data_IF_945692945513
#
_entry.id   IF_945692945513
#
_cell.length_a   1.000
_cell.length_b   1.000
_cell.length_c   1.000
_cell.angle_alpha   90.00
_cell.angle_beta   90.00
_cell.angle_gamma   90.00
#
_symmetry.space_group_name_H-M   'P 1'
#
loop_
_entity.id
_entity.type
_entity.pdbx_description
1 polymer ?
#
# COMPACT_ATOMS: atom_id res chain seq x y z
N UNK A 1 -23.50 5.10 15.96
CA UNK A 1 -23.31 3.84 15.38
C UNK A 1 -22.06 3.59 15.33
N UNK A 2 -21.11 2.88 15.57
CA UNK A 2 -19.71 2.49 15.33
C UNK A 2 -19.73 1.24 14.25
N UNK A 3 -19.18 0.97 13.39
CA UNK A 3 -19.26 -0.74 12.89
C UNK A 3 -17.89 -1.36 13.36
N UNK A 4 -18.04 -2.12 13.19
CA UNK A 4 -16.59 -3.15 13.29
C UNK A 4 -16.39 -3.60 12.00
N UNK A 5 -14.71 -3.42 12.09
CA UNK A 5 -14.32 -3.69 10.24
C UNK A 5 -13.01 -4.71 10.98
N UNK A 6 -12.90 -6.08 10.77
CA UNK A 6 -12.04 -6.88 10.75
C UNK A 6 -10.68 -6.94 9.65
N UNK A 7 -9.75 -6.41 10.07
CA UNK A 7 -8.81 -6.54 9.13
C UNK A 7 -7.87 -7.68 9.18
N UNK A 8 -7.85 -8.59 8.12
CA UNK A 8 -7.65 -9.67 8.26
C UNK A 8 -6.04 -9.74 8.37
N UNK A 9 -5.11 -9.18 7.52
CA UNK A 9 -3.76 -9.26 7.38
C UNK A 9 -3.04 -8.25 8.56
N UNK A 10 -3.85 -7.54 9.47
CA UNK A 10 -3.41 -6.84 10.55
C UNK A 10 -4.24 -7.60 12.02
N UNK A 11 -4.67 -8.97 11.44
CA UNK A 11 -5.46 -9.58 12.83
C UNK A 11 -6.01 -8.63 13.72
N UNK A 12 -6.80 -7.49 13.55
CA UNK A 12 -7.73 -6.93 14.30
C UNK A 12 -8.46 -5.94 13.32
N UNK A 13 -9.52 -6.32 14.84
CA UNK A 13 -10.89 -5.33 14.66
C UNK A 13 -10.81 -4.19 14.99
N UNK A 14 -11.35 -3.20 14.11
CA UNK A 14 -11.73 -1.73 14.25
C UNK A 14 -12.57 -1.38 14.74
N UNK A 15 -12.82 -0.14 15.20
CA UNK A 15 -14.18 0.56 15.43
C UNK A 15 -14.02 1.81 14.60
N UNK A 16 -15.52 1.74 13.29
CA UNK A 16 -14.85 2.76 12.32
C UNK A 16 -16.57 3.41 12.49
N UNK A 17 -16.44 4.63 12.95
CA UNK A 17 -17.36 5.62 12.77
C UNK A 17 -18.47 5.86 11.60
N UNK A 18 -19.69 6.45 11.96
CA UNK A 18 -20.73 6.63 11.09
C UNK A 18 -19.66 7.88 9.94
N UNK A 19 -19.57 7.92 8.19
CA UNK A 19 -19.16 8.63 7.88
C UNK A 19 -17.58 8.54 7.71
N UNK A 20 -16.78 7.91 8.16
CA UNK A 20 -15.41 7.71 8.04
C UNK A 20 -14.78 6.48 7.36
N UNK A 21 -13.96 6.82 6.89
CA UNK A 21 -13.64 5.60 5.90
C UNK A 21 -12.84 4.78 6.72
N UNK A 22 -12.38 3.37 5.82
CA UNK A 22 -12.30 2.05 6.42
C UNK A 22 -10.51 2.72 6.93
N UNK A 23 -9.99 3.30 5.87
CA UNK A 23 -8.67 3.65 5.71
C UNK A 23 -8.06 4.44 6.86
N UNK A 24 -9.48 5.48 7.23
CA UNK A 24 -8.99 6.25 8.07
C UNK A 24 -8.91 6.28 9.74
N UNK A 25 -10.09 5.24 9.60
CA UNK A 25 -10.43 4.53 10.79
C UNK A 25 -9.18 3.28 11.12
N UNK A 26 -8.64 2.81 10.27
CA UNK A 26 -7.38 2.10 10.02
C UNK A 26 -5.74 2.48 10.51
N UNK A 27 -5.83 3.84 10.08
CA UNK A 27 -4.59 4.53 10.13
C UNK A 27 -4.86 5.32 11.89
N UNK A 28 -5.92 5.86 12.04
CA UNK A 28 -6.22 6.11 13.69
C UNK A 28 -6.09 5.29 14.71
N UNK A 29 -6.37 4.04 14.52
CA UNK A 29 -6.10 2.77 15.31
C UNK A 29 -4.42 2.25 15.10
N UNK A 30 -3.59 2.98 14.64
CA UNK A 30 -2.45 2.60 14.51
C UNK A 30 -1.95 1.54 13.65
N UNK A 31 -3.03 1.02 12.45
CA UNK A 31 -2.77 0.06 11.68
C UNK A 31 -2.07 1.13 10.44
N UNK A 32 -0.91 0.33 9.52
CA UNK A 32 -0.50 0.43 8.81
C UNK A 32 -0.83 -0.02 7.39
N UNK A 33 -2.03 0.93 7.19
CA UNK A 33 -3.05 0.03 5.97
C UNK A 33 -2.15 0.74 4.62
N UNK A 34 -1.76 -0.15 3.78
CA UNK A 34 -1.87 0.45 2.24
C UNK A 34 -1.93 1.69 1.97
N UNK A 35 -1.91 2.80 1.36
CA UNK A 35 -1.58 3.68 0.92
C UNK A 35 -1.07 4.81 0.33
N UNK A 36 -2.40 5.72 -1.13
CA UNK A 36 -0.68 6.67 -2.02
C UNK A 36 -1.83 8.36 -1.46
N UNK A 37 -2.77 8.39 -2.38
CA UNK A 37 -2.99 9.57 -3.03
C UNK A 37 -4.32 10.10 -1.78
N UNK A 38 -5.07 9.25 -0.87
CA UNK A 38 -6.13 9.01 -0.23
C UNK A 38 -7.54 9.96 -0.71
N UNK A 39 -7.55 10.20 -2.28
CA UNK A 39 -8.66 10.84 -3.12
C UNK A 39 -9.25 9.78 -4.23
N UNK A 40 -8.88 8.67 -3.45
CA UNK A 40 -9.52 7.32 -4.75
C UNK A 40 -9.47 7.80 -6.12
N UNK A 41 -7.66 7.82 -5.98
CA UNK A 41 -7.33 8.03 -7.95
C UNK A 41 -5.94 7.34 -7.91
N UNK A 42 -5.25 6.60 -7.19
CA UNK A 42 -4.23 5.96 -7.46
C UNK A 42 -4.21 4.74 -7.21
N UNK A 43 -5.27 4.18 -6.64
CA UNK A 43 -5.82 2.35 -6.56
C UNK A 43 -4.92 1.64 -5.34
N UNK A 44 -3.95 2.41 -4.82
CA UNK A 44 -3.08 1.94 -3.67
C UNK A 44 -3.56 1.32 -2.34
N UNK A 45 -4.92 2.14 -2.57
CA UNK A 45 -5.86 1.46 -0.91
C UNK A 45 -7.07 0.53 -1.80
N UNK A 46 -6.45 -0.72 -2.99
CA UNK A 46 -7.76 -1.24 -3.24
C UNK A 46 -7.65 -2.25 -1.88
N UNK A 47 -8.52 -2.88 -1.69
CA UNK A 47 -8.62 -4.24 -0.80
C UNK A 47 -10.08 -4.64 -1.21
N UNK A 48 -10.05 -6.07 -1.17
CA UNK A 48 -11.38 -7.36 -0.95
C UNK A 48 -11.93 -6.76 0.02
N UNK A 49 -13.07 -6.78 -0.11
CA UNK A 49 -14.37 -7.24 0.98
C UNK A 49 -14.79 -8.68 0.93
N UNK A 50 -13.91 -9.42 2.39
CA UNK A 50 -14.78 -10.69 2.40
C UNK A 50 -16.10 -10.78 3.01
N UNK A 51 -16.35 -9.96 3.83
CA UNK A 51 -17.72 -9.77 4.36
C UNK A 51 -18.21 -8.68 4.67
N UNK A 52 -19.55 -8.33 4.61
CA UNK A 52 -20.09 -7.06 4.71
C UNK A 52 -20.41 -6.08 3.94
N UNK A 53 -21.13 -4.85 3.83
CA UNK A 53 -21.24 -4.29 2.81
C UNK A 53 -20.85 -2.63 3.23
N UNK A 54 -20.03 -2.27 1.86
CA UNK A 54 -19.66 -0.96 2.24
C UNK A 54 -20.32 0.24 0.72
N UNK A 55 -20.17 1.52 1.63
CA UNK A 55 -20.38 2.19 0.65
C UNK A 55 -19.25 3.23 -0.09
N UNK A 56 -19.48 3.62 -1.40
CA UNK A 56 -18.47 4.24 -1.79
C UNK A 56 -18.61 6.02 -2.07
N UNK A 57 -17.54 6.34 -1.44
CA UNK A 57 -17.40 8.13 -2.10
C UNK A 57 -16.86 8.08 -3.17
N UNK A 58 -17.27 9.47 -4.01
CA UNK A 58 -16.97 9.41 -5.02
C UNK A 58 -15.40 9.43 -5.68
N UNK A 59 -15.39 8.78 -6.45
CA UNK A 59 -14.12 7.88 -6.82
C UNK A 59 -13.61 7.73 -8.77
N UNK A 60 -12.76 7.43 -8.72
CA UNK A 60 -12.25 7.96 -10.80
C UNK A 60 -11.93 6.08 -10.78
N UNK A 61 -13.34 5.98 -11.94
CA UNK A 61 -13.01 4.99 -12.96
C UNK A 61 -11.81 4.05 -13.07
N UNK A 62 -10.47 4.76 -13.07
CA UNK A 62 -9.06 4.05 -13.27
C UNK A 62 -9.26 3.47 -11.64
N UNK A 63 -9.21 3.82 -10.64
CA UNK A 63 -8.76 3.51 -9.07
C UNK A 63 -9.68 2.15 -8.89
N UNK A 64 -11.56 2.38 -9.61
CA UNK A 64 -11.92 0.77 -9.30
C UNK A 64 -12.91 0.65 -10.46
N UNK A 65 -12.34 -0.02 -11.22
CA UNK A 65 -13.49 -0.51 -12.28
C UNK A 65 -14.84 -1.03 -12.03
N UNK A 66 -15.99 -0.97 -12.20
CA UNK A 66 -17.08 -1.44 -12.06
C UNK A 66 -17.04 -3.11 -12.70
N UNK A 67 -15.96 -3.89 -12.81
CA UNK A 67 -15.96 -5.06 -12.87
C UNK A 67 -15.42 -5.32 -11.49
N UNK A 68 -14.15 -4.90 -11.00
CA UNK A 68 -13.53 -5.01 -9.94
C UNK A 68 -14.31 -4.58 -9.13
N UNK A 69 -15.38 -3.76 -8.49
CA UNK A 69 -16.77 -3.75 -7.43
C UNK A 69 -17.13 -4.87 -7.86
N UNK A 70 -17.77 -5.05 -8.85
CA UNK A 70 -18.35 -6.34 -8.74
C UNK A 70 -17.72 -7.68 -8.32
N UNK A 71 -16.69 -7.83 -8.45
CA UNK A 71 -15.83 -9.10 -8.06
C UNK A 71 -15.46 -8.59 -6.27
N UNK A 72 -16.43 -7.89 -5.91
CA UNK A 72 -16.03 -7.49 -4.48
C UNK A 72 -14.38 -6.37 -4.29
N UNK A 73 -13.62 -5.89 -4.78
CA UNK A 73 -12.89 -5.13 -4.40
C UNK A 73 -13.45 -3.76 -4.00
N UNK A 74 -12.90 -2.98 -3.41
CA UNK A 74 -13.23 -1.59 -2.77
C UNK A 74 -11.93 -1.26 -2.19
N UNK A 75 -12.09 0.82 -2.61
CA UNK A 75 -11.04 1.48 -2.21
C UNK A 75 -11.38 1.74 -0.82
N UNK A 76 -10.82 1.08 0.00
CA UNK A 76 -10.39 1.51 1.96
C UNK A 76 -10.44 2.54 1.84
N UNK A 77 -9.50 3.77 1.17
CA UNK A 77 -9.76 5.40 1.27
C UNK A 77 -10.93 6.35 1.12
N UNK A 78 -11.71 5.32 0.44
CA UNK A 78 -13.45 5.68 -0.10
C UNK A 78 -14.20 4.76 0.25
N UNK A 79 -14.39 3.84 1.20
CA UNK A 79 -15.32 3.16 1.51
C UNK A 79 -15.64 3.26 2.63
N UNK A 80 -16.79 3.24 3.30
CA UNK A 80 -17.56 3.74 4.98
C UNK A 80 -18.24 2.56 4.55
N UNK A 81 -18.07 1.54 5.97
CA UNK A 81 -18.83 0.69 6.33
C UNK A 81 -20.49 0.71 6.65
N UNK A 82 -21.24 -0.18 6.03
CA UNK A 82 -22.36 0.34 6.16
C UNK A 82 -23.13 -0.94 7.20
N UNK A 83 -22.39 -1.88 7.21
CA UNK A 83 -22.42 -3.10 8.23
C UNK A 83 -21.08 -3.17 8.72
N UNK A 84 -21.11 -4.14 9.68
CA UNK A 84 -19.80 -4.79 10.04
C UNK A 84 -19.32 -5.99 9.10
N UNK A 85 -18.03 -5.65 9.03
CA UNK A 85 -17.31 -5.94 7.62
C UNK A 85 -16.18 -6.72 8.28
N UNK A 86 -15.68 -7.86 6.90
CA UNK A 86 -14.26 -7.91 6.98
C UNK A 86 -13.37 -7.35 5.83
N UNK A 87 -12.05 -7.31 5.65
CA UNK A 87 -11.74 -6.52 4.78
C UNK A 87 -10.11 -7.30 4.49
N UNK A 88 -9.65 -7.55 3.36
CA UNK A 88 -8.12 -7.77 3.19
C UNK A 88 -7.69 -7.14 2.31
N UNK A 89 -6.69 -6.14 2.29
CA UNK A 89 -6.05 -5.47 1.70
C UNK A 89 -5.39 -6.09 0.22
N UNK A 90 -5.52 -5.64 -0.69
CA UNK A 90 -5.03 -6.33 -1.85
C UNK A 90 -3.03 -6.37 -1.18
N UNK A 91 -2.23 -7.25 -0.66
CA UNK A 91 -0.91 -6.97 -1.28
C UNK A 91 -0.36 -6.61 -2.57
N UNK A 92 0.45 -5.88 -2.50
CA UNK A 92 0.74 -4.74 -4.10
C UNK A 92 1.07 -6.31 -4.85
N UNK A 93 0.37 -7.02 -5.84
CA UNK A 93 0.60 -8.66 -6.21
C UNK A 93 1.24 -9.32 -5.39
N UNK A 94 0.48 -10.37 -4.90
CA UNK A 94 0.60 -11.63 -4.51
C UNK A 94 1.85 -12.23 -5.03
N UNK A 95 1.97 -12.18 -6.30
CA UNK A 95 3.18 -12.84 -7.06
C UNK A 95 4.90 -11.71 -6.68
N UNK A 96 4.72 -10.49 -6.19
CA UNK A 96 6.03 -10.05 -5.69
C UNK A 96 6.48 -10.00 -4.74
N UNK A 97 7.52 -11.01 -4.78
CA UNK A 97 8.50 -11.58 -3.49
C UNK A 97 8.73 -10.64 -2.68
N UNK A 98 8.02 -10.57 -1.42
CA UNK A 98 8.25 -9.51 -0.13
C UNK A 98 9.63 -9.88 0.56
N UNK A 99 10.31 -8.88 0.09
CA UNK A 99 11.40 -8.61 0.49
C UNK A 99 12.04 -7.44 1.96
N UNK A 100 12.38 -8.25 3.15
CA UNK A 100 12.49 -7.24 4.00
C UNK A 100 13.19 -5.98 3.95
N UNK A 101 12.99 -5.18 4.22
CA UNK A 101 13.81 -3.86 4.34
C UNK A 101 14.81 -3.97 4.99
N UNK A 102 15.85 -3.91 4.75
CA UNK A 102 17.41 -3.21 5.55
C UNK A 102 17.97 -2.19 5.09
N UNK A 103 18.67 -2.00 6.20
CA UNK A 103 19.66 -0.99 6.17
C UNK A 103 21.31 -1.65 5.72
N UNK A 104 21.77 -1.21 4.84
CA UNK A 104 22.98 -1.92 4.50
C UNK A 104 24.38 -0.45 3.77
N UNK A 105 25.94 -0.85 4.65
CA UNK A 105 26.24 -0.06 3.91
C UNK A 105 26.76 -0.12 2.37
N UNK A 106 27.23 1.08 1.89
CA UNK A 106 27.45 0.78 0.63
C UNK A 106 28.52 2.02 0.63
N UNK A 107 29.76 1.39 -1.13
CA UNK A 107 30.26 2.60 -1.21
C UNK A 107 30.26 2.71 -2.77
N UNK A 108 30.47 3.95 -3.19
CA UNK A 108 30.21 4.62 -4.24
C UNK A 108 31.51 4.23 -5.41
N UNK A 109 31.93 3.25 -6.02
CA UNK A 109 32.02 2.79 -6.93
C UNK A 109 32.49 3.17 -8.23
N UNK A 110 31.35 3.91 -8.88
CA UNK A 110 31.21 4.44 -10.02
C UNK A 110 30.47 5.41 -9.88
N UNK A 111 30.54 6.88 -11.07
CA UNK A 111 29.78 7.83 -11.63
C UNK A 111 30.37 8.24 -12.39
N UNK A 112 29.18 8.01 -13.55
CA UNK A 112 29.19 8.74 -14.74
C UNK A 112 28.00 9.02 -15.43
N UNK A 113 28.41 10.13 -16.54
CA UNK A 113 27.43 10.95 -17.21
C UNK A 113 26.40 9.92 -18.25
N UNK A 114 24.99 9.78 -17.93
CA UNK A 114 24.41 9.38 -18.34
C UNK A 114 23.71 10.10 -20.02
N UNK A 115 23.73 11.47 -19.32
CA UNK A 115 23.32 12.37 -20.61
C UNK A 115 23.82 13.77 -19.74
N UNK A 116 22.96 14.85 -20.27
CA UNK A 116 23.75 16.46 -19.38
C UNK A 116 23.53 16.33 -18.14
N UNK A 117 22.47 15.69 -17.75
CA UNK A 117 21.70 16.14 -16.27
C UNK A 117 20.87 15.02 -15.57
N UNK A 118 21.59 13.54 -16.27
CA UNK A 118 21.57 12.50 -15.60
C UNK A 118 23.04 11.65 -15.51
N UNK A 119 22.75 11.46 -14.01
CA UNK A 119 24.44 10.59 -13.50
C UNK A 119 23.93 8.74 -13.22
N UNK A 120 24.53 7.75 -13.67
CA UNK A 120 24.15 6.88 -13.40
C UNK A 120 25.20 6.32 -11.99
N UNK A 121 25.14 5.68 -11.02
CA UNK A 121 25.49 5.55 -9.75
C UNK A 121 25.56 3.57 -9.65
N UNK A 122 26.62 3.23 -9.77
CA UNK A 122 27.14 2.16 -8.93
C UNK A 122 27.44 2.17 -7.56
N UNK A 123 26.74 1.37 -6.62
CA UNK A 123 27.24 1.07 -5.35
C UNK A 123 27.75 -0.44 -5.45
N UNK A 124 28.75 -0.41 -4.70
CA UNK A 124 29.32 -1.72 -4.14
C UNK A 124 28.64 -2.13 -2.55
N UNK A 125 27.54 -3.22 -1.96
CA UNK A 125 27.20 -3.04 -1.28
C UNK A 125 28.15 -3.99 0.17
N UNK A 126 28.46 -3.50 1.34
CA UNK A 126 29.45 -4.41 1.85
C UNK A 126 28.52 -4.98 2.60
N UNK A 127 28.31 -6.22 2.05
CA UNK A 127 27.56 -7.42 2.95
C UNK A 127 27.86 -8.35 2.15
N UNK A 128 28.16 -9.97 2.85
CA UNK A 128 28.38 -11.36 2.25
C UNK A 128 27.26 -12.00 1.93
N UNK A 129 25.80 -11.07 2.32
CA UNK A 129 24.18 -11.69 1.80
C UNK A 129 24.28 -10.66 0.49
N UNK A 130 24.17 -11.35 -0.48
CA UNK A 130 23.03 -10.22 -1.54
C UNK A 130 21.85 -10.01 -1.23
N UNK A 131 22.13 -8.44 -1.84
CA UNK A 131 20.20 -7.38 -1.89
C UNK A 131 19.37 -8.22 -2.49
N UNK A 132 18.66 -9.30 -2.14
CA UNK A 132 17.36 -9.42 -3.04
C UNK A 132 16.50 -8.08 -3.27
N UNK A 133 15.81 -8.20 -4.27
CA UNK A 133 14.70 -7.12 -4.73
C UNK A 133 13.90 -7.35 -5.88
N UNK A 134 13.05 -6.86 -6.16
CA UNK A 134 12.05 -6.94 -7.11
C UNK A 134 11.65 -5.85 -8.03
N UNK A 135 12.22 -5.89 -9.32
CA UNK A 135 12.04 -5.11 -10.02
C UNK A 135 10.89 -4.01 -9.91
N UNK A 136 11.22 -2.77 -9.97
CA UNK A 136 10.30 -1.44 -9.52
C UNK A 136 10.32 -1.16 -8.28
N UNK A 137 11.06 -1.81 -7.51
CA UNK A 137 11.37 -1.62 -5.75
C UNK A 137 12.74 -0.37 -5.77
N UNK A 138 12.72 0.68 -4.75
CA UNK A 138 13.33 1.29 -4.31
C UNK A 138 14.75 1.36 -3.39
N UNK A 139 15.73 1.82 -3.59
CA UNK A 139 16.59 2.51 -2.16
C UNK A 139 16.47 4.16 -1.86
N UNK A 140 16.68 4.04 -0.43
CA UNK A 140 16.77 5.71 -0.34
C UNK A 140 18.15 5.64 0.26
N UNK A 141 18.94 6.64 -0.20
CA UNK A 141 20.51 6.79 -0.06
C UNK A 141 20.44 7.41 0.86
N UNK A 142 21.38 7.54 1.84
CA UNK A 142 21.76 8.69 2.77
C UNK A 142 23.56 8.83 3.00
N UNK A 143 23.83 9.80 2.93
CA UNK A 143 25.40 10.37 3.00
C UNK A 143 25.64 10.58 4.29
N UNK A 144 26.74 10.56 4.40
CA UNK A 144 27.40 11.45 6.18
C UNK A 144 27.38 12.85 5.93
#
# INVERSE_FOLDING_TARGET
MTRHVEIRQAARAIAVPKAVTILDAALADGIAYPHGCRSGRCGSCKSRLVSGDVDHLDHSRFALTAEEKAQGLILACRAIPTTDASVVWLDGDEETPSHPRRRLNCRVVVVEDATHDIKRIRLAVDSDVPLDFTAGQYARLTFP
#
